data_IF_409676384145
#
_entry.id   IF_409676384145
#
_cell.length_a   1.000
_cell.length_b   1.000
_cell.length_c   1.000
_cell.angle_alpha   90.00
_cell.angle_beta   90.00
_cell.angle_gamma   90.00
#
_symmetry.space_group_name_H-M   'P 1'
#
loop_
_entity.id
_entity.type
_entity.pdbx_description
1 polymer ?
#
# COMPACT_ATOMS: atom_id res chain seq x y z
N UNK A 1 -24.52 -2.29 -6.89
CA UNK A 1 -24.28 -3.04 -7.46
C UNK A 1 -22.54 -2.83 -7.40
N UNK A 2 -22.08 -3.92 -6.57
CA UNK A 2 -20.40 -3.89 -6.25
C UNK A 2 -19.86 -3.32 -7.54
N UNK A 3 -18.54 -2.81 -7.72
CA UNK A 3 -17.43 -2.64 -8.47
C UNK A 3 -17.30 -3.84 -9.26
N UNK A 4 -16.82 -4.82 -8.42
CA UNK A 4 -16.22 -6.08 -9.42
C UNK A 4 -17.93 -6.72 -10.39
N UNK A 5 -19.14 -6.24 -10.30
CA UNK A 5 -20.09 -6.76 -11.27
C UNK A 5 -20.41 -5.67 -12.28
N UNK A 6 -19.95 -4.68 -11.98
CA UNK A 6 -20.05 -3.38 -12.69
C UNK A 6 -19.47 -3.65 -14.21
N UNK A 7 -20.72 -3.24 -15.61
CA UNK A 7 -20.07 -3.62 -17.04
C UNK A 7 -18.78 -3.34 -17.21
N UNK A 8 -18.64 -2.05 -17.36
CA UNK A 8 -17.40 -1.70 -17.22
C UNK A 8 -16.02 -2.21 -16.91
N UNK A 9 -16.05 -2.42 -15.57
CA UNK A 9 -14.88 -3.42 -14.76
C UNK A 9 -14.94 -4.72 -15.93
N UNK A 10 -16.18 -5.45 -15.57
CA UNK A 10 -16.03 -6.99 -16.69
C UNK A 10 -15.67 -7.15 -17.72
N UNK A 11 -16.21 -5.88 -18.15
CA UNK A 11 -15.69 -5.73 -19.91
C UNK A 11 -13.96 -5.46 -19.97
N UNK A 12 -12.93 -4.83 -19.00
CA UNK A 12 -12.20 -3.99 -19.03
C UNK A 12 -11.15 -5.64 -18.39
N UNK A 13 -11.70 -6.39 -17.35
CA UNK A 13 -11.06 -7.61 -17.06
C UNK A 13 -11.15 -8.65 -17.83
N UNK A 14 -12.23 -9.27 -18.73
CA UNK A 14 -12.26 -9.90 -20.00
C UNK A 14 -11.30 -9.57 -20.91
N UNK A 15 -10.49 -7.98 -20.89
CA UNK A 15 -9.93 -7.81 -21.69
C UNK A 15 -8.38 -8.14 -21.42
N UNK A 16 -8.19 -7.57 -19.92
CA UNK A 16 -7.06 -7.86 -19.62
C UNK A 16 -6.54 -8.82 -18.97
N UNK A 17 -7.12 -10.18 -18.58
CA UNK A 17 -7.03 -10.99 -17.63
C UNK A 17 -5.97 -12.17 -18.63
N UNK A 18 -6.67 -12.57 -20.00
CA UNK A 18 -5.90 -13.23 -21.06
C UNK A 18 -4.49 -12.70 -21.74
N UNK A 19 -4.12 -12.00 -20.65
CA UNK A 19 -2.86 -10.92 -21.50
C UNK A 19 -1.99 -10.80 -20.23
N UNK A 20 -2.39 -10.96 -18.75
CA UNK A 20 -1.51 -11.50 -17.67
C UNK A 20 -1.01 -12.63 -17.64
N UNK A 21 0.24 -12.44 -17.49
CA UNK A 21 1.12 -13.74 -16.74
C UNK A 21 1.03 -14.03 -15.26
N UNK A 22 0.85 -13.12 -14.62
CA UNK A 22 1.07 -12.94 -12.86
C UNK A 22 -0.04 -11.74 -12.45
N UNK A 23 -1.30 -11.69 -11.76
CA UNK A 23 -1.26 -10.75 -10.87
C UNK A 23 -1.42 -10.71 -9.12
N UNK A 24 -1.53 -9.71 -8.44
CA UNK A 24 -1.84 -9.90 -7.30
C UNK A 24 -2.84 -8.75 -6.94
N UNK A 25 -3.57 -8.69 -5.91
CA UNK A 25 -4.31 -7.56 -5.39
C UNK A 25 -4.11 -7.44 -4.27
N UNK A 26 -4.59 -6.32 -3.58
CA UNK A 26 -4.61 -5.43 -2.58
C UNK A 26 -5.88 -4.56 -2.36
N UNK A 27 -6.40 -4.68 -1.20
CA UNK A 27 -8.05 -4.59 -1.07
C UNK A 27 -8.26 -4.39 0.27
N UNK A 28 -8.42 -3.19 0.82
CA UNK A 28 -8.22 -2.58 2.25
C UNK A 28 -9.14 -1.89 3.24
N UNK A 29 -9.07 -2.35 4.35
CA UNK A 29 -9.62 -0.84 5.43
C UNK A 29 -8.26 -0.26 5.38
N UNK A 30 -8.87 1.01 5.47
CA UNK A 30 -7.79 1.83 6.32
C UNK A 30 -7.43 1.64 7.95
N UNK A 31 -6.59 1.44 8.79
CA UNK A 31 -5.86 1.55 10.00
C UNK A 31 -5.53 2.98 10.29
N UNK A 32 -6.26 3.48 11.12
CA UNK A 32 -6.34 4.85 11.63
C UNK A 32 -7.36 5.41 11.04
N UNK A 33 -7.61 6.93 11.83
CA UNK A 33 -8.05 7.69 11.21
C UNK A 33 -8.00 8.04 9.42
N UNK A 34 -9.25 7.97 8.78
CA UNK A 34 -9.14 8.12 7.61
C UNK A 34 -8.56 9.31 6.85
N UNK A 35 -7.54 9.82 7.24
CA UNK A 35 -7.11 11.32 7.06
C UNK A 35 -6.71 11.43 5.22
N UNK A 36 -7.41 10.28 4.81
CA UNK A 36 -6.80 10.28 3.21
C UNK A 36 -8.24 10.53 2.57
N UNK A 37 -8.00 11.63 1.35
CA UNK A 37 -9.24 11.63 0.94
C UNK A 37 -8.56 11.05 -0.91
N UNK A 38 -8.04 9.88 -0.53
CA UNK A 38 -8.11 9.08 -1.99
C UNK A 38 -9.14 9.24 -2.61
N UNK A 39 -10.37 9.75 -2.69
CA UNK A 39 -11.03 9.63 -4.45
C UNK A 39 -11.61 10.91 -4.68
N UNK A 40 -10.98 12.16 -4.02
CA UNK A 40 -11.19 13.15 -4.55
C UNK A 40 -9.73 14.27 -5.09
N UNK A 41 -8.55 13.79 -4.23
CA UNK A 41 -7.20 13.78 -4.96
C UNK A 41 -6.92 13.92 -6.88
N UNK A 42 -6.99 14.76 -7.13
CA UNK A 42 -5.86 14.15 -8.20
C UNK A 42 -4.58 13.87 -8.07
N UNK A 43 -3.97 12.72 -8.77
CA UNK A 43 -2.76 12.49 -8.39
C UNK A 43 -1.96 12.39 -9.36
N UNK A 44 -2.34 13.09 -10.50
CA UNK A 44 -1.40 13.39 -12.15
C UNK A 44 -0.27 14.02 -11.77
N UNK A 45 0.69 13.09 -11.75
CA UNK A 45 2.45 13.85 -11.48
C UNK A 45 2.84 13.62 -10.18
N UNK A 46 1.79 12.72 -9.71
CA UNK A 46 2.33 12.47 -8.19
C UNK A 46 3.34 10.90 -8.10
N UNK A 47 3.71 10.41 -7.41
CA UNK A 47 4.48 9.50 -7.37
C UNK A 47 3.89 8.45 -6.37
N UNK A 48 3.68 7.08 -6.52
CA UNK A 48 3.27 6.54 -6.14
C UNK A 48 3.89 5.35 -5.40
N UNK A 49 4.19 4.87 -4.21
CA UNK A 49 4.92 3.53 -3.65
C UNK A 49 3.87 2.73 -3.01
N UNK A 50 3.87 1.59 -3.96
CA UNK A 50 3.02 0.98 -2.94
C UNK A 50 3.55 -0.31 -2.40
N UNK A 51 3.24 -1.62 -1.14
CA UNK A 51 3.87 -2.05 -0.88
C UNK A 51 2.85 -2.84 0.10
N UNK A 52 2.84 -4.40 -0.53
CA UNK A 52 1.74 -5.34 0.39
C UNK A 52 2.90 -6.57 0.83
N UNK A 53 3.16 -7.22 1.80
CA UNK A 53 3.71 -7.93 2.90
C UNK A 53 3.03 -8.75 3.49
N UNK A 54 3.81 -10.06 3.94
CA UNK A 54 2.99 -11.02 5.02
C UNK A 54 4.41 -11.16 6.26
N UNK A 55 3.96 -11.16 7.45
CA UNK A 55 4.60 -11.58 8.53
C UNK A 55 4.69 -12.97 8.45
N UNK A 56 6.28 -13.52 9.34
CA UNK A 56 6.54 -14.70 9.49
C UNK A 56 5.33 -15.57 10.27
N UNK A 57 5.56 -16.60 10.58
CA UNK A 57 4.52 -17.57 11.32
C UNK A 57 5.35 -17.29 12.80
N UNK A 58 4.07 -17.29 13.65
CA UNK A 58 4.70 -16.67 15.20
C UNK A 58 5.36 -15.24 16.13
N UNK A 59 4.83 -14.32 14.58
CA UNK A 59 4.63 -12.77 14.96
C UNK A 59 2.62 -13.07 15.20
N UNK A 60 2.81 -12.44 16.76
CA UNK A 60 1.42 -12.47 17.13
C UNK A 60 0.52 -10.81 16.75
N UNK A 61 -1.05 -11.77 16.96
CA UNK A 61 -1.67 -10.48 16.38
C UNK A 61 -1.26 -9.19 17.15
N UNK A 62 -1.31 -8.90 18.33
CA UNK A 62 -0.78 -7.64 18.64
C UNK A 62 0.33 -6.66 18.36
N UNK A 63 1.21 -7.65 18.60
CA UNK A 63 2.63 -7.50 18.05
C UNK A 63 2.47 -7.03 16.47
N UNK A 64 1.51 -7.24 15.61
CA UNK A 64 1.22 -6.99 14.13
C UNK A 64 0.18 -5.17 13.96
N UNK A 65 -0.45 -5.81 14.92
CA UNK A 65 -1.49 -4.52 15.27
C UNK A 65 -0.82 -3.45 15.68
N UNK A 66 0.61 -3.42 16.62
CA UNK A 66 1.37 -2.15 17.06
C UNK A 66 1.55 -1.77 15.82
N UNK A 67 2.59 -2.29 15.07
CA UNK A 67 3.69 -2.40 13.86
C UNK A 67 2.69 -1.67 12.70
N UNK A 68 1.31 -2.20 12.58
CA UNK A 68 0.69 -1.37 11.55
C UNK A 68 -0.08 0.26 11.94
N UNK A 69 -0.25 0.50 13.43
CA UNK A 69 -0.47 1.34 13.79
C UNK A 69 0.98 2.41 13.71
N UNK A 70 2.21 2.41 14.26
CA UNK A 70 3.52 2.51 13.61
C UNK A 70 3.70 2.88 12.50
N UNK A 71 3.41 2.25 11.58
CA UNK A 71 3.68 2.77 10.07
C UNK A 71 2.39 3.53 9.91
N UNK A 72 1.43 2.89 10.08
CA UNK A 72 0.32 4.69 9.73
C UNK A 72 0.72 5.77 10.38
N UNK A 73 0.99 5.90 11.56
CA UNK A 73 1.90 7.14 12.05
C UNK A 73 2.97 7.97 11.47
N UNK A 74 3.82 7.03 10.45
CA UNK A 74 4.94 7.74 9.80
C UNK A 74 4.35 8.97 9.09
N UNK A 75 2.85 9.32 8.56
CA UNK A 75 2.21 10.44 7.63
C UNK A 75 2.51 11.33 8.56
N UNK A 76 2.27 11.30 10.08
CA UNK A 76 2.27 12.55 10.60
C UNK A 76 4.18 13.04 10.52
N UNK A 77 5.03 12.38 10.79
CA UNK A 77 6.45 12.07 11.18
C UNK A 77 7.22 12.75 9.93
N UNK A 78 6.66 12.13 8.81
CA UNK A 78 7.33 12.53 7.36
C UNK A 78 7.00 13.53 6.39
N UNK A 79 7.57 14.70 6.53
CA UNK A 79 7.31 15.71 5.53
C UNK A 79 6.37 15.42 4.33
N UNK A 80 7.48 14.72 3.18
CA UNK A 80 7.48 14.52 2.08
C UNK A 80 6.30 13.08 1.47
N UNK A 81 5.82 12.36 2.94
CA UNK A 81 4.96 11.95 2.47
C UNK A 81 3.40 12.37 2.62
N UNK A 82 3.00 12.69 1.71
CA UNK A 82 1.45 13.06 1.47
C UNK A 82 0.53 12.43 1.64
N UNK A 83 0.27 11.35 1.59
CA UNK A 83 -0.29 10.11 1.68
C UNK A 83 0.07 9.05 2.28
N UNK A 84 -0.31 8.19 3.04
CA UNK A 84 -0.03 6.96 3.61
C UNK A 84 -1.61 6.36 4.13
N UNK A 85 -1.90 5.38 3.09
CA UNK A 85 -3.00 4.49 3.63
C UNK A 85 -2.10 3.12 4.22
N UNK A 86 -2.64 2.29 5.11
CA UNK A 86 -2.13 1.03 5.62
C UNK A 86 -3.48 0.29 5.98
N UNK A 87 -3.41 -1.08 5.67
CA UNK A 87 -4.70 -1.82 5.85
C UNK A 87 -4.37 -3.72 5.92
N UNK A 88 -5.17 -4.16 6.14
CA UNK A 88 -5.62 -5.51 6.43
C UNK A 88 -5.90 -5.74 4.72
N UNK A 89 -4.72 -6.59 3.85
CA UNK A 89 -5.20 -6.88 2.50
C UNK A 89 -6.74 -8.10 2.54
N UNK A 90 -7.74 -7.32 1.91
CA UNK A 90 -8.83 -8.41 1.80
C UNK A 90 -9.21 -8.71 0.58
N UNK A 91 -8.28 -8.23 -0.56
CA UNK A 91 -7.95 -8.68 -2.00
C UNK A 91 -8.31 -10.01 -1.85
N UNK A 92 -9.16 -11.05 -3.14
CA UNK A 92 -9.61 -12.31 -3.87
C UNK A 92 -8.23 -12.59 -4.15
N UNK A 93 -7.22 -12.01 -5.05
CA UNK A 93 -6.48 -12.67 -5.26
C UNK A 93 -4.56 -11.82 -3.98
N UNK A 94 -4.82 -11.52 -3.08
CA UNK A 94 -3.74 -11.29 -2.23
C UNK A 94 -2.39 -12.17 -2.33
N UNK A 95 -2.03 -13.20 -2.75
CA UNK A 95 -1.58 -14.45 -2.78
C UNK A 95 -0.70 -14.48 -1.65
N UNK A 96 -1.20 -14.42 -0.51
CA UNK A 96 -0.54 -14.80 0.87
C UNK A 96 -0.15 -13.59 1.66
N UNK A 97 0.17 -12.30 0.55
CA UNK A 97 -0.04 -11.18 1.42
C UNK A 97 -0.81 -10.31 2.10
N UNK A 98 -0.33 -10.66 3.58
CA UNK A 98 -1.44 -10.43 4.51
C UNK A 98 -2.01 -8.55 4.85
N UNK A 99 -1.24 -7.72 4.36
CA UNK A 99 -1.38 -6.65 4.64
C UNK A 99 -0.41 -5.80 3.28
N UNK A 100 -0.93 -4.33 3.38
CA UNK A 100 -0.67 -3.31 2.31
C UNK A 100 -0.64 -2.24 2.68
N UNK A 101 0.43 -1.36 2.30
CA UNK A 101 0.18 0.21 2.01
C UNK A 101 0.24 0.87 0.74
N UNK A 102 -0.38 2.11 0.66
CA UNK A 102 0.06 2.95 0.06
C UNK A 102 0.49 4.11 0.13
N UNK A 103 1.84 4.87 -0.34
CA UNK A 103 2.21 5.80 -0.17
C UNK A 103 2.38 7.15 -1.11
N UNK A 104 2.01 8.14 -1.13
CA UNK A 104 2.13 9.08 -2.35
C UNK A 104 3.30 10.54 -1.57
N UNK A 105 4.01 10.88 -3.02
CA UNK A 105 4.78 11.65 -2.79
C UNK A 105 4.48 12.58 -4.18
N UNK A 106 4.94 14.12 -3.82
CA UNK A 106 5.01 14.91 -4.84
C UNK A 106 5.58 14.57 -5.91
N UNK A 107 6.93 14.11 -5.87
CA UNK A 107 7.57 13.32 -6.98
C UNK A 107 8.68 12.62 -6.53
N UNK A 108 9.24 11.75 -7.91
CA UNK A 108 10.03 10.09 -7.32
C UNK A 108 10.81 10.38 -6.78
N UNK A 109 11.75 12.12 -6.47
CA UNK A 109 12.91 12.10 -5.57
C UNK A 109 12.48 12.15 -4.39
N UNK A 110 11.08 12.02 -3.72
CA UNK A 110 10.49 11.88 -2.35
C UNK A 110 10.82 10.88 -1.62
N UNK A 111 10.80 9.65 -2.52
CA UNK A 111 10.70 8.00 -2.33
C UNK A 111 12.38 8.29 -1.00
N UNK A 112 13.39 8.70 -1.93
CA UNK A 112 14.89 9.09 -1.81
C UNK A 112 14.94 9.31 0.02
N UNK A 113 14.35 10.19 -0.12
CA UNK A 113 14.29 11.43 1.10
C UNK A 113 13.88 10.43 2.11
N UNK A 114 11.74 10.17 2.37
CA UNK A 114 11.60 8.75 3.18
C UNK A 114 11.98 8.06 3.44
N UNK A 115 12.85 7.16 2.25
CA UNK A 115 13.82 6.00 2.90
C UNK A 115 14.52 6.09 3.74
N UNK A 116 15.69 7.21 3.71
CA UNK A 116 16.15 7.50 4.69
C UNK A 116 15.99 8.47 5.77
N UNK A 117 14.89 8.99 5.77
CA UNK A 117 14.31 9.60 6.80
C UNK A 117 14.53 8.89 8.05
N UNK A 118 15.10 9.29 9.37
CA UNK A 118 14.59 8.41 10.51
C UNK A 118 14.05 7.82 11.11
N UNK A 119 12.96 8.21 11.11
CA UNK A 119 11.49 7.66 11.58
C UNK A 119 11.13 6.21 10.52
N UNK A 120 11.42 6.20 9.46
CA UNK A 120 11.46 5.50 8.40
C UNK A 120 12.11 4.29 8.38
N UNK A 121 13.70 4.76 8.57
CA UNK A 121 14.74 3.62 9.23
C UNK A 121 14.55 2.89 10.29
N UNK A 122 13.84 3.65 11.55
CA UNK A 122 13.85 3.61 12.76
C UNK A 122 12.06 2.38 12.56
N UNK A 123 11.31 2.26 12.19
CA UNK A 123 10.52 1.56 11.91
C UNK A 123 10.77 0.80 10.84
N UNK A 124 11.53 0.46 9.50
CA UNK A 124 12.28 -0.56 8.82
C UNK A 124 12.72 -1.90 9.86
N UNK A 125 14.06 -0.95 10.47
CA UNK A 125 14.76 -2.05 11.25
C UNK A 125 13.15 -3.23 12.54
N UNK A 126 12.36 -2.52 12.69
CA UNK A 126 11.50 -3.02 13.76
C UNK A 126 10.96 -4.31 12.88
N UNK A 127 10.40 -3.74 12.03
CA UNK A 127 9.14 -4.67 11.00
C UNK A 127 10.07 -5.84 10.08
N UNK A 128 11.07 -5.57 8.95
CA UNK A 128 11.73 -6.65 8.43
C UNK A 128 12.15 -7.77 8.66
N UNK A 129 12.85 -7.94 10.01
CA UNK A 129 13.41 -8.99 10.71
C UNK A 129 11.70 -10.06 11.11
N UNK A 130 10.65 -9.59 11.08
CA UNK A 130 9.43 -10.05 11.24
C UNK A 130 8.86 -10.57 9.75
N UNK A 131 9.06 -9.96 8.77
CA UNK A 131 8.27 -10.12 7.63
C UNK A 131 8.72 -11.30 6.72
N UNK A 132 8.14 -12.42 6.40
CA UNK A 132 8.27 -13.73 5.47
C UNK A 132 8.53 -13.06 4.02
N UNK A 133 7.90 -11.51 3.93
CA UNK A 133 8.24 -11.56 2.54
C UNK A 133 7.53 -9.97 1.99
N UNK A 134 7.59 -9.66 1.14
CA UNK A 134 6.92 -8.17 0.37
C UNK A 134 6.79 -8.11 -0.99
N UNK A 135 6.27 -7.30 -1.76
CA UNK A 135 6.32 -6.81 -2.89
C UNK A 135 5.85 -5.46 -3.14
N UNK A 136 6.90 -4.50 -3.78
CA UNK A 136 6.62 -3.52 -3.68
C UNK A 136 6.35 -2.98 -5.38
N UNK A 137 5.49 -1.70 -5.59
CA UNK A 137 4.97 -1.66 -6.89
C UNK A 137 5.06 0.49 -6.77
N UNK A 138 6.34 0.95 -7.62
CA UNK A 138 6.53 2.14 -7.67
C UNK A 138 6.64 2.75 -9.24
N UNK A 139 5.39 3.60 -9.22
CA UNK A 139 4.63 4.53 -10.63
C UNK A 139 3.96 5.41 -10.60
N UNK A 140 4.02 6.41 -11.53
CA UNK A 140 3.67 7.50 -11.66
C UNK A 140 2.22 7.19 -12.31
N UNK A 141 1.06 7.50 -11.69
CA UNK A 141 -0.44 7.48 -12.40
C UNK A 141 -0.33 8.02 -13.78
N UNK A 142 -0.90 7.28 -14.64
CA UNK A 142 -1.21 7.46 -15.92
C UNK A 142 -2.54 7.69 -15.86
N UNK A 143 -2.88 8.75 -16.91
CA UNK A 143 -4.29 9.12 -17.00
C UNK A 143 -4.70 10.71 -16.41
N UNK A 144 -5.81 11.14 -16.54
CA UNK A 144 -6.41 12.00 -16.31
C UNK A 144 -6.85 12.43 -15.28
#
# INVERSE_FOLDING_TARGET
MTYEKHPEHQKLVRKILPRLEIGNGMDFFPIGEPNTKLGDANYKGHFVHAFNFKFKDGVSNDEIAELMNELADLKGKIPVLKELVVGKNEAHWHRGFQYGQISVFDKKEDLMTYDKHPEHQKFVRKIIPKLAGGNTMDFIPIGT
#
